data_IF_616285121683
#
_entry.id   IF_616285121683
#
_cell.length_a   1.000
_cell.length_b   1.000
_cell.length_c   1.000
_cell.angle_alpha   90.00
_cell.angle_beta   90.00
_cell.angle_gamma   90.00
#
_symmetry.space_group_name_H-M   'P 1'
#
loop_
_entity.id
_entity.type
_entity.pdbx_description
1 polymer ?
#
# COMPACT_ATOMS: atom_id res chain seq x y z
N UNK A 1 -4.02 0.30 7.23
CA UNK A 1 -4.62 -0.37 5.58
C UNK A 1 -6.27 -0.73 6.24
N UNK A 2 -6.89 -1.14 5.41
CA UNK A 2 -8.07 -2.00 5.50
C UNK A 2 -8.70 -2.33 4.25
N UNK A 3 -9.88 -3.02 4.85
CA UNK A 3 -10.24 -4.35 3.26
C UNK A 3 -11.24 -3.32 2.41
N UNK A 4 -11.18 -2.57 3.06
CA UNK A 4 -12.42 -1.07 2.24
C UNK A 4 -11.79 -0.75 0.93
N UNK A 5 -9.98 -0.71 1.29
CA UNK A 5 -9.12 -0.23 0.07
C UNK A 5 -9.00 1.37 0.72
N UNK A 6 -8.67 1.60 1.87
CA UNK A 6 -8.69 2.97 2.52
C UNK A 6 -7.40 2.54 3.43
N UNK A 7 -6.47 3.57 3.42
CA UNK A 7 -5.71 3.84 4.57
C UNK A 7 -6.52 4.70 5.36
N UNK A 8 -6.02 4.79 6.66
CA UNK A 8 -6.60 5.71 7.70
C UNK A 8 -5.37 6.50 8.26
N UNK A 9 -5.25 7.58 9.23
CA UNK A 9 -4.83 8.35 10.06
C UNK A 9 -5.42 8.58 11.64
N UNK A 10 -5.04 8.05 12.14
CA UNK A 10 -5.72 8.71 13.54
C UNK A 10 -4.81 9.13 15.10
N UNK A 11 -5.25 9.81 15.34
CA UNK A 11 -4.38 10.19 16.33
C UNK A 11 -4.27 8.83 17.64
N UNK A 12 -3.13 8.81 17.81
CA UNK A 12 -3.02 7.49 18.58
C UNK A 12 -3.34 7.93 20.51
N UNK A 13 -3.62 8.74 20.75
CA UNK A 13 -3.76 8.98 21.85
C UNK A 13 -5.37 9.13 22.16
N UNK A 14 -6.27 9.94 21.08
CA UNK A 14 -7.43 9.88 21.42
C UNK A 14 -8.62 9.50 20.51
N UNK A 15 -7.65 8.54 19.48
CA UNK A 15 -8.09 7.86 18.47
C UNK A 15 -9.26 8.59 17.25
N UNK A 16 -8.62 9.90 17.35
CA UNK A 16 -9.60 11.16 16.54
C UNK A 16 -9.00 10.91 14.87
N UNK A 17 -10.07 10.81 14.29
CA UNK A 17 -9.74 10.45 12.90
C UNK A 17 -8.48 11.88 12.52
N UNK A 18 -7.69 12.00 11.60
CA UNK A 18 -7.08 13.33 11.12
C UNK A 18 -7.42 12.65 9.69
N UNK A 19 -6.83 11.76 8.41
CA UNK A 19 -7.10 11.88 7.17
C UNK A 19 -7.60 10.39 6.93
N UNK A 20 -7.94 10.38 5.72
CA UNK A 20 -7.97 8.38 5.14
C UNK A 20 -7.59 9.18 3.49
N UNK A 21 -7.28 7.94 2.63
CA UNK A 21 -7.21 7.80 1.81
C UNK A 21 -7.04 6.51 1.01
N UNK A 22 -7.56 6.75 -0.60
CA UNK A 22 -7.91 5.20 -1.25
C UNK A 22 -7.32 5.78 -2.67
N UNK A 23 -6.48 5.08 -2.83
CA UNK A 23 -5.62 4.70 -4.05
C UNK A 23 -6.75 5.02 -5.48
N UNK A 24 -7.52 3.61 -5.30
CA UNK A 24 -8.27 3.94 -6.63
C UNK A 24 -9.71 4.56 -5.63
N UNK A 25 -10.46 5.49 -6.99
CA UNK A 25 -11.47 6.02 -6.97
C UNK A 25 -12.87 5.19 -7.41
N UNK A 26 -12.18 4.40 -8.45
CA UNK A 26 -13.20 3.51 -8.89
C UNK A 26 -13.12 2.12 -8.29
N UNK A 27 -13.67 1.59 -7.67
CA UNK A 27 -12.96 0.51 -6.79
C UNK A 27 -14.82 -0.73 -6.64
N UNK A 28 -14.54 -1.75 -6.90
CA UNK A 28 -15.74 -2.67 -6.59
C UNK A 28 -15.62 -3.25 -5.30
N UNK A 29 -16.36 -3.57 -4.83
CA UNK A 29 -16.58 -4.45 -4.09
C UNK A 29 -17.03 -6.17 -4.13
N UNK A 30 -16.13 -6.61 -3.66
CA UNK A 30 -16.28 -8.60 -3.65
C UNK A 30 -16.92 -8.87 -2.17
N UNK A 31 -17.50 -10.08 -2.05
CA UNK A 31 -18.22 -10.42 -1.22
C UNK A 31 -16.93 -11.79 -0.74
N UNK A 32 -16.60 -11.83 0.98
CA UNK A 32 -15.81 -12.84 1.09
C UNK A 32 -15.95 -12.96 2.62
N UNK A 33 -16.07 -14.21 2.58
CA UNK A 33 -16.51 -14.51 4.22
C UNK A 33 -17.78 -13.68 4.85
N UNK A 34 -19.03 -13.14 4.02
CA UNK A 34 -20.07 -12.38 4.35
C UNK A 34 -19.77 -11.37 4.67
N UNK A 35 -18.48 -10.49 4.64
CA UNK A 35 -18.18 -9.10 4.12
C UNK A 35 -18.16 -8.68 2.78
N UNK A 36 -18.32 -7.63 2.37
CA UNK A 36 -17.93 -7.03 1.28
C UNK A 36 -16.68 -6.08 1.16
N UNK A 37 -15.70 -6.72 0.94
CA UNK A 37 -14.17 -5.82 0.61
C UNK A 37 -13.93 -5.56 -0.63
N UNK A 38 -13.06 -4.12 -0.56
CA UNK A 38 -12.50 -3.67 -2.17
C UNK A 38 -11.96 -4.47 -2.91
N UNK A 39 -12.05 -4.35 -4.20
CA UNK A 39 -11.23 -5.59 -4.61
C UNK A 39 -9.49 -5.08 -5.13
N UNK A 40 -9.23 -3.73 -4.83
CA UNK A 40 -7.90 -3.43 -4.15
C UNK A 40 -7.63 -3.32 -2.56
N UNK A 41 -7.64 -4.41 -1.40
CA UNK A 41 -7.52 -4.02 -0.17
C UNK A 41 -6.31 -3.77 0.47
N UNK A 42 -6.25 -3.09 0.95
CA UNK A 42 -5.13 -2.69 1.62
C UNK A 42 -4.24 -3.86 3.11
N UNK A 43 -3.62 -4.76 2.16
CA UNK A 43 -3.31 -6.06 3.00
C UNK A 43 -2.01 -5.96 3.48
N UNK A 44 -1.01 -4.72 3.11
CA UNK A 44 0.29 -4.23 3.31
C UNK A 44 0.39 -3.86 4.87
N UNK A 45 1.50 -4.13 5.61
CA UNK A 45 1.67 -3.07 6.62
C UNK A 45 1.85 -2.13 6.19
N UNK A 46 2.15 -0.69 7.31
CA UNK A 46 1.94 0.35 6.68
C UNK A 46 3.19 0.93 6.81
N UNK A 47 4.14 1.64 6.54
CA UNK A 47 5.60 1.85 6.77
C UNK A 47 5.78 3.11 6.88
N UNK A 48 6.23 4.00 7.84
CA UNK A 48 5.97 5.22 7.94
C UNK A 48 7.86 5.43 8.01
N UNK A 49 8.44 6.68 7.28
CA UNK A 49 9.82 6.58 7.27
C UNK A 49 10.40 7.89 7.08
N UNK A 50 10.87 8.39 7.76
CA UNK A 50 10.67 10.12 7.42
C UNK A 50 9.55 11.13 7.99
N UNK A 51 9.04 11.77 6.50
CA UNK A 51 7.69 12.81 6.08
C UNK A 51 6.57 11.67 5.21
N UNK A 52 7.07 10.44 4.81
CA UNK A 52 6.35 9.95 4.02
C UNK A 52 5.97 8.16 4.89
N UNK A 53 4.32 7.68 4.03
CA UNK A 53 4.20 6.54 4.50
C UNK A 53 4.48 5.55 3.31
N UNK A 54 4.15 4.44 3.32
CA UNK A 54 4.33 3.92 2.17
C UNK A 54 3.20 2.68 1.99
N UNK A 55 2.57 2.22 1.67
CA UNK A 55 1.86 1.00 1.53
C UNK A 55 1.51 0.37 0.08
N UNK A 56 1.27 -1.18 -0.46
CA UNK A 56 0.26 -1.34 -1.53
C UNK A 56 -1.16 -1.69 -1.17
N UNK A 57 -1.72 -1.59 -2.09
CA UNK A 57 -2.98 -2.08 -2.03
C UNK A 57 -3.40 -3.45 -3.24
N UNK A 58 -3.00 -4.33 -3.63
CA UNK A 58 -3.66 -5.68 -3.95
C UNK A 58 -4.77 -6.85 -3.91
N UNK A 59 -4.65 -7.43 -4.82
CA UNK A 59 -5.70 -8.50 -3.91
C UNK A 59 -4.61 -9.48 -5.04
N UNK A 60 -5.01 -9.79 -5.81
CA UNK A 60 -4.47 -10.93 -6.80
C UNK A 60 -3.74 -10.47 -7.57
N UNK A 61 -2.74 -12.08 -8.51
CA UNK A 61 -1.28 -11.92 -9.03
C UNK A 61 -1.60 -11.00 -10.55
N UNK A 62 -3.11 -11.55 -11.19
CA UNK A 62 -3.23 -11.15 -12.30
C UNK A 62 -4.06 -9.65 -12.17
N UNK A 63 -4.61 -9.40 -11.63
CA UNK A 63 -4.78 -8.02 -11.43
C UNK A 63 -3.53 -6.95 -11.34
N UNK A 64 -3.49 -5.64 -10.91
CA UNK A 64 -2.71 -4.37 -10.82
C UNK A 64 -2.77 -4.55 -9.46
N UNK A 65 -1.63 -4.42 -9.21
CA UNK A 65 -1.10 -3.71 -7.78
C UNK A 65 -0.25 -2.29 -7.69
N UNK A 66 -0.73 -1.35 -6.88
CA UNK A 66 -0.07 -0.04 -6.38
C UNK A 66 0.28 -0.01 -5.27
N UNK A 67 1.39 0.39 -5.26
CA UNK A 67 2.40 1.23 -4.51
C UNK A 67 2.26 2.76 -4.12
N UNK A 68 1.90 3.16 -3.00
CA UNK A 68 1.64 4.15 -2.54
C UNK A 68 2.21 4.81 -1.89
N UNK A 69 2.24 6.40 -2.03
CA UNK A 69 3.49 7.03 -1.08
C UNK A 69 2.49 7.95 -0.39
N UNK A 70 2.31 8.81 0.78
CA UNK A 70 1.37 9.72 0.46
C UNK A 70 2.42 10.69 2.10
N UNK A 71 2.12 12.13 2.35
CA UNK A 71 2.67 12.37 3.30
C UNK A 71 1.75 12.13 4.61
N UNK A 72 2.87 12.17 5.23
CA UNK A 72 2.11 11.59 6.80
C UNK A 72 1.17 12.59 7.37
N UNK A 73 1.66 14.04 7.49
CA UNK A 73 0.88 15.08 7.98
C UNK A 73 -0.46 15.28 7.16
N UNK A 74 -0.52 14.86 6.21
CA UNK A 74 -2.09 15.27 5.41
C UNK A 74 -2.44 14.56 4.59
N UNK A 75 -2.11 13.49 4.43
CA UNK A 75 -2.37 12.57 3.38
C UNK A 75 -2.01 12.60 1.98
N UNK A 76 -1.64 13.65 1.74
CA UNK A 76 -1.75 14.03 0.16
C UNK A 76 -0.72 12.97 -0.40
N UNK A 77 -0.69 12.53 -1.48
CA UNK A 77 -0.56 11.46 -2.46
C UNK A 77 0.57 12.16 -3.12
N UNK A 78 1.88 11.54 -2.62
CA UNK A 78 3.24 11.62 -3.10
C UNK A 78 3.43 11.18 -4.68
N UNK A 79 3.16 9.63 -4.58
CA UNK A 79 3.27 8.86 -5.93
C UNK A 79 2.39 7.53 -5.61
N UNK A 80 2.11 7.56 -7.15
CA UNK A 80 1.40 5.61 -7.01
C UNK A 80 1.85 5.29 -7.98
N UNK A 81 2.59 4.24 -7.93
CA UNK A 81 2.97 3.61 -8.89
C UNK A 81 2.36 1.99 -9.17
N UNK A 82 1.93 1.56 -10.81
CA UNK A 82 1.25 0.86 -10.77
C UNK A 82 2.30 -0.57 -11.20
N UNK A 83 1.68 -1.86 -10.79
CA UNK A 83 2.56 -3.22 -11.30
C UNK A 83 1.66 -3.98 -11.80
N UNK A 84 2.50 -5.14 -12.28
CA UNK A 84 1.38 -5.99 -13.21
C UNK A 84 2.21 -7.35 -12.70
N UNK A 85 1.52 -8.51 -12.84
CA UNK A 85 2.17 -9.90 -12.34
C UNK A 85 3.04 -10.09 -10.37
N UNK A 86 2.45 -9.37 -10.17
CA UNK A 86 2.51 -9.46 -8.22
C UNK A 86 1.64 -9.31 -6.90
N UNK A 87 1.94 -9.77 -6.64
CA UNK A 87 1.15 -9.22 -5.24
C UNK A 87 1.49 -8.60 -3.93
N UNK A 88 1.32 -7.41 -3.68
CA UNK A 88 2.42 -6.89 -2.20
C UNK A 88 1.07 -7.19 -1.22
N UNK A 89 1.88 -7.73 -0.52
CA UNK A 89 1.36 -8.32 1.50
C UNK A 89 2.17 -8.14 2.22
N UNK A 90 1.83 -7.86 3.29
CA UNK A 90 2.79 -8.38 4.51
C UNK A 90 3.35 -7.00 4.95
N UNK A 91 4.90 -7.48 5.90
CA UNK A 91 5.00 -5.94 6.16
C UNK A 91 6.15 -5.13 5.06
N UNK A 92 6.40 -3.95 4.62
CA UNK A 92 7.74 -3.55 4.27
C UNK A 92 8.88 -3.20 5.15
N UNK A 93 10.07 -3.37 4.64
CA UNK A 93 11.04 -2.86 5.13
C UNK A 93 11.62 -1.03 3.88
N UNK A 94 12.36 -0.72 4.62
CA UNK A 94 12.87 0.30 3.44
C UNK A 94 14.37 1.06 4.19
N UNK A 95 15.56 1.15 3.04
CA UNK A 95 16.34 2.14 3.51
C UNK A 95 16.13 3.16 3.02
N UNK A 96 17.19 3.81 3.03
CA UNK A 96 16.78 5.70 2.49
C UNK A 96 17.00 5.40 0.97
N UNK A 97 17.05 4.19 0.09
CA UNK A 97 17.03 4.71 -1.44
C UNK A 97 15.86 3.33 -2.26
N UNK A 98 15.29 2.29 -0.96
CA UNK A 98 14.83 1.06 -1.65
C UNK A 98 13.67 0.89 -0.68
N UNK A 99 12.47 0.10 -1.26
CA UNK A 99 11.55 -0.35 -0.39
C UNK A 99 11.53 -1.92 -0.76
N UNK A 100 11.62 -2.45 0.23
CA UNK A 100 11.73 -4.17 0.00
C UNK A 100 10.35 -4.59 0.58
N UNK A 101 9.33 -5.22 -0.10
CA UNK A 101 7.72 -5.66 -0.26
C UNK A 101 8.10 -7.02 -0.32
N UNK A 102 7.39 -8.18 0.74
CA UNK A 102 7.84 -9.40 0.30
C UNK A 102 6.05 -9.62 -0.89
N UNK A 103 6.41 -10.92 -1.24
CA UNK A 103 5.21 -11.30 -2.12
C UNK A 103 5.04 -12.83 -2.05
N UNK A 104 5.00 -13.42 -0.40
CA UNK A 104 4.67 -14.76 -0.08
C UNK A 104 5.70 -15.43 -0.41
N UNK A 105 6.00 -16.41 -0.96
CA UNK A 105 6.68 -17.71 -0.60
C UNK A 105 8.03 -17.27 -2.13
N UNK A 106 8.08 -16.20 -2.53
CA UNK A 106 8.80 -15.52 -3.82
C UNK A 106 10.18 -14.89 -3.05
N UNK A 107 10.82 -14.21 -3.62
CA UNK A 107 12.03 -13.45 -3.50
C UNK A 107 11.12 -12.09 -3.44
N UNK A 108 11.44 -11.04 -2.38
CA UNK A 108 11.05 -10.02 -2.37
C UNK A 108 11.15 -9.06 -3.48
N UNK A 109 10.41 -8.68 -3.62
CA UNK A 109 10.39 -7.02 -4.60
C UNK A 109 10.82 -5.60 -3.98
N UNK A 110 11.85 -5.15 -5.19
CA UNK A 110 12.44 -3.83 -4.64
C UNK A 110 11.88 -2.81 -5.38
N UNK A 111 11.95 -1.74 -4.85
CA UNK A 111 10.99 -0.80 -5.10
C UNK A 111 11.89 0.50 -5.09
N UNK A 112 12.06 2.00 -6.32
CA UNK A 112 12.46 2.91 -5.68
C UNK A 112 12.08 4.18 -4.69
N UNK A 113 12.84 4.17 -3.84
CA UNK A 113 12.07 4.84 -2.49
C UNK A 113 11.07 6.15 -2.82
N UNK A 114 11.55 6.96 -4.10
CA UNK A 114 11.15 8.33 -4.18
C UNK A 114 10.23 8.43 -5.23
N UNK A 115 9.80 7.23 -5.84
CA UNK A 115 8.59 7.44 -7.24
C UNK A 115 8.18 5.68 -7.36
N UNK A 116 8.48 4.97 -6.43
CA UNK A 116 7.93 2.98 -6.63
C UNK A 116 7.90 2.50 -7.77
N UNK A 117 9.35 3.37 -8.59
CA UNK A 117 9.47 2.26 -9.97
C UNK A 117 9.89 0.75 -9.50
N UNK A 118 10.07 -0.32 -10.05
CA UNK A 118 10.42 -1.66 -9.83
C UNK A 118 12.28 -1.49 -10.17
N UNK A 119 13.08 -2.28 -9.20
CA UNK A 119 14.22 -1.90 -9.14
C UNK A 119 14.34 -3.39 -9.40
N UNK A 120 14.80 -4.03 -10.57
CA UNK A 120 15.36 -5.31 -10.85
C UNK A 120 16.63 -5.80 -9.49
N UNK A 121 16.56 -6.82 -9.65
CA UNK A 121 16.84 -7.45 -8.16
C UNK A 121 18.25 -7.63 -8.65
N UNK A 122 19.11 -7.41 -7.37
CA UNK A 122 20.63 -6.83 -7.11
C UNK A 122 20.94 -8.19 -7.71
#
# INVERSE_FOLDING_TARGET
>A
GSDDGHVYCVESVSGKFNWKYKPLKKNRFIASNGKLISSYPIRTGVLVQGESVFFGASLVPWENSYLCSLNKINGSQLFVSTHTNMTLQGAFLASSKTIYAPQGRSVPLLFDIQNGKSIKSL
#
